data_IF_638580814072
#
_entry.id   IF_638580814072
#
_cell.length_a   1.000
_cell.length_b   1.000
_cell.length_c   1.000
_cell.angle_alpha   90.00
_cell.angle_beta   90.00
_cell.angle_gamma   90.00
#
_symmetry.space_group_name_H-M   'P 1'
#
loop_
_entity.id
_entity.type
_entity.pdbx_description
1 polymer ?
#
# COMPACT_ATOMS: atom_id res chain seq x y z
N UNK A 1 8.25 -4.56 14.91
CA UNK A 1 8.89 -3.26 14.45
C UNK A 1 8.16 -2.79 13.43
N UNK A 2 8.25 -1.34 13.32
CA UNK A 2 7.84 -0.24 12.23
C UNK A 2 8.83 -0.01 11.50
N UNK A 3 9.17 0.03 10.21
CA UNK A 3 10.77 0.65 9.64
C UNK A 3 9.92 0.43 8.16
N UNK A 4 10.99 1.06 7.69
CA UNK A 4 10.64 1.66 6.06
C UNK A 4 10.89 0.39 5.38
N UNK A 5 9.98 0.29 4.45
CA UNK A 5 10.01 -0.93 3.24
C UNK A 5 11.33 -0.48 2.59
N UNK A 6 11.64 -1.65 1.54
CA UNK A 6 12.74 -1.83 1.42
C UNK A 6 12.57 -2.13 -0.18
N UNK A 7 13.24 -1.51 -1.69
CA UNK A 7 12.64 -1.46 -2.43
C UNK A 7 12.54 -3.06 -3.17
N UNK A 8 12.84 -3.87 -2.53
CA UNK A 8 13.20 -5.50 -2.93
C UNK A 8 11.60 -6.04 -2.31
N UNK A 9 10.98 -5.29 -1.62
CA UNK A 9 9.93 -5.72 -1.01
C UNK A 9 8.82 -5.16 -1.51
N UNK A 10 8.59 -4.73 -3.17
CA UNK A 10 7.69 -4.35 -4.11
C UNK A 10 6.75 -5.30 -4.20
N UNK A 11 7.20 -6.54 -4.39
CA UNK A 11 5.89 -7.68 -4.41
C UNK A 11 5.13 -7.82 -3.06
N UNK A 12 5.92 -7.77 -1.98
CA UNK A 12 4.94 -7.98 -0.62
C UNK A 12 4.50 -6.88 -0.18
N UNK A 13 4.83 -5.42 -0.42
CA UNK A 13 3.77 -4.38 -0.23
C UNK A 13 2.75 -4.30 -1.57
N UNK A 14 2.50 -4.85 -2.63
CA UNK A 14 1.31 -5.11 -3.65
C UNK A 14 0.48 -6.30 -2.89
N UNK A 15 1.29 -7.46 -2.58
CA UNK A 15 0.00 -8.74 -2.11
C UNK A 15 -0.37 -8.14 -0.69
N UNK A 16 0.13 -7.75 0.29
CA UNK A 16 -0.48 -6.81 1.75
C UNK A 16 -1.31 -5.81 0.90
N UNK A 17 -1.46 -4.93 0.41
CA UNK A 17 -2.13 -3.91 -0.07
C UNK A 17 -3.57 -4.61 -0.93
N UNK A 18 -3.10 -5.56 -2.00
CA UNK A 18 -4.25 -6.39 -2.20
C UNK A 18 -5.21 -7.29 -1.80
N UNK A 19 -4.71 -7.79 -0.43
CA UNK A 19 -5.28 -8.66 0.29
C UNK A 19 -5.90 -7.90 1.60
N UNK A 20 -5.22 -6.58 1.60
CA UNK A 20 -5.95 -6.21 2.70
C UNK A 20 -7.32 -5.41 2.28
N UNK A 21 -6.98 -5.34 0.50
CA UNK A 21 -8.23 -4.44 0.21
C UNK A 21 -9.61 -5.63 0.42
N UNK A 22 -9.69 -6.91 -0.05
CA UNK A 22 -10.30 -7.91 0.03
C UNK A 22 -11.41 -7.34 1.47
N UNK A 23 -10.84 -7.47 1.91
CA UNK A 23 -12.20 -6.72 3.23
C UNK A 23 -13.07 -5.72 2.76
N UNK A 24 -12.84 -5.33 2.15
CA UNK A 24 -13.80 -4.25 1.06
C UNK A 24 -14.60 -4.19 0.19
N UNK A 25 -14.32 -5.54 -0.77
CA UNK A 25 -15.25 -6.42 -1.21
C UNK A 25 -16.57 -6.23 -1.83
N UNK A 26 -17.51 -5.83 -2.15
CA UNK A 26 -18.97 -5.93 -2.01
C UNK A 26 -19.52 -4.39 -0.90
N UNK A 27 -18.19 -4.12 -0.07
CA UNK A 27 -18.67 -2.81 0.32
C UNK A 27 -18.18 -1.65 -0.56
N UNK A 28 -17.15 -1.42 -1.25
CA UNK A 28 -16.78 -0.87 -2.52
C UNK A 28 -17.93 -1.15 -3.50
N UNK A 29 -18.46 0.39 -3.95
CA UNK A 29 -19.62 0.34 -5.37
C UNK A 29 -18.43 -0.47 -6.55
N UNK A 30 -19.74 -1.22 -7.24
CA UNK A 30 -19.04 -2.08 -7.98
C UNK A 30 -18.50 -1.39 -9.38
N UNK A 31 -18.73 -0.05 -9.55
CA UNK A 31 -18.04 0.48 -10.74
C UNK A 31 -16.61 1.45 -10.26
N UNK A 32 -15.91 1.30 -8.74
CA UNK A 32 -14.89 1.66 -8.17
C UNK A 32 -13.95 0.45 -7.85
N UNK A 33 -14.69 -0.68 -7.95
CA UNK A 33 -13.73 -2.02 -7.35
C UNK A 33 -13.06 -2.61 -8.89
N UNK A 34 -11.91 -2.83 -8.82
CA UNK A 34 -10.97 -3.52 -9.78
C UNK A 34 -10.23 -4.72 -9.07
N UNK A 35 -10.27 -5.19 -9.89
CA UNK A 35 -9.73 -6.50 -9.81
C UNK A 35 -8.07 -6.94 -10.51
N UNK A 36 -6.95 -6.58 -10.35
CA UNK A 36 -6.39 -6.76 -8.59
C UNK A 36 -6.78 -4.94 -8.07
N UNK A 37 -7.29 -5.11 -7.01
CA UNK A 37 -7.40 -3.69 -6.26
C UNK A 37 -6.67 -2.63 -6.63
N UNK A 38 -5.29 -2.87 -6.89
CA UNK A 38 -4.28 -2.24 -7.12
C UNK A 38 -3.67 -2.51 -7.73
N UNK A 39 -2.79 -2.40 -9.46
CA UNK A 39 -2.06 -3.29 -10.10
C UNK A 39 -0.30 -2.47 -10.03
N UNK A 40 0.30 -3.04 -9.92
CA UNK A 40 1.68 -3.08 -10.48
C UNK A 40 2.12 -1.65 -10.70
N UNK A 41 1.37 -1.05 -11.56
CA UNK A 41 2.01 -0.02 -12.37
C UNK A 41 1.12 1.32 -11.51
N UNK A 42 -0.08 1.05 -11.18
CA UNK A 42 -0.72 1.92 -10.00
C UNK A 42 0.59 2.37 -8.88
N UNK A 43 0.67 1.32 -8.24
CA UNK A 43 2.00 1.12 -7.09
C UNK A 43 3.14 2.12 -7.53
N UNK A 44 3.64 1.72 -8.58
CA UNK A 44 4.82 2.30 -9.36
C UNK A 44 4.60 3.83 -9.62
N UNK A 45 3.77 4.05 -9.94
CA UNK A 45 3.15 5.30 -10.14
C UNK A 45 3.34 6.02 -8.66
N UNK A 46 2.41 5.57 -7.61
CA UNK A 46 2.20 5.82 -6.07
C UNK A 46 3.83 6.51 -5.72
N UNK A 47 4.60 5.24 -5.61
CA UNK A 47 6.06 5.00 -5.85
C UNK A 47 6.78 6.50 -5.72
N UNK A 48 6.45 6.84 -7.17
CA UNK A 48 6.79 7.69 -8.24
C UNK A 48 6.91 8.95 -7.86
N UNK A 49 5.63 9.27 -7.45
CA UNK A 49 4.75 10.51 -6.71
C UNK A 49 5.03 10.56 -5.52
N UNK A 50 6.20 10.04 -4.76
CA UNK A 50 6.52 10.59 -3.74
C UNK A 50 6.10 9.67 -2.15
N UNK A 51 5.33 8.39 -2.79
CA UNK A 51 4.63 7.68 -1.17
C UNK A 51 5.47 6.80 -1.06
N UNK A 52 6.29 7.05 0.47
CA UNK A 52 7.00 6.40 1.47
C UNK A 52 6.38 5.31 1.81
N UNK A 53 6.56 3.98 1.58
CA UNK A 53 5.74 2.61 2.37
C UNK A 53 6.43 2.22 3.19
N UNK A 54 6.14 2.34 4.90
CA UNK A 54 6.42 2.02 6.30
C UNK A 54 5.67 0.41 5.93
N UNK A 55 6.20 -0.54 7.44
CA UNK A 55 5.63 -1.75 7.35
C UNK A 55 6.14 -2.05 8.88
N UNK A 56 4.93 -3.10 8.88
CA UNK A 56 5.22 -3.49 10.61
C UNK A 56 5.60 -5.15 10.40
N UNK A 57 6.73 -5.12 10.97
CA UNK A 57 7.47 -6.33 10.53
C UNK A 57 7.26 -7.41 11.96
N UNK A 58 7.08 -8.43 11.78
CA UNK A 58 7.39 -9.20 13.14
C UNK A 58 8.32 -10.56 12.95
N UNK A 59 9.01 -10.79 13.54
CA UNK A 59 9.73 -12.29 13.20
C UNK A 59 10.61 -12.78 11.76
N UNK A 60 10.96 -11.43 11.31
CA UNK A 60 10.72 -11.03 9.51
C UNK A 60 10.02 -11.27 8.71
N UNK A 61 8.68 -11.36 9.15
CA UNK A 61 7.68 -11.27 8.28
C UNK A 61 7.12 -9.83 8.21
N UNK A 62 6.64 -9.29 7.10
CA UNK A 62 6.02 -8.04 6.88
C UNK A 62 4.54 -8.51 7.00
N UNK A 63 4.07 -7.88 7.61
CA UNK A 63 2.15 -7.92 7.78
C UNK A 63 1.32 -7.22 7.51
N UNK A 64 2.20 -5.79 7.10
CA UNK A 64 1.16 -4.63 6.80
C UNK A 64 2.28 -3.70 6.77
N UNK A 65 1.27 -2.71 5.73
CA UNK A 65 1.83 -1.40 5.54
C UNK A 65 1.21 -0.35 5.24
N UNK A 66 1.61 0.87 5.00
CA UNK A 66 1.21 2.04 5.61
C UNK A 66 2.14 2.99 4.36
N UNK A 67 1.32 3.82 3.82
CA UNK A 67 2.20 4.63 2.70
C UNK A 67 2.02 5.97 3.15
N UNK A 68 3.04 6.97 3.50
CA UNK A 68 3.27 7.96 3.46
C UNK A 68 3.67 8.90 2.95
N UNK A 69 2.55 9.93 2.32
CA UNK A 69 2.82 11.02 1.18
C UNK A 69 3.08 12.72 1.65
N UNK A 70 4.06 13.12 2.02
CA UNK A 70 4.37 14.63 1.78
C UNK A 70 3.79 15.29 0.49
N UNK A 71 2.95 16.16 0.71
CA UNK A 71 2.28 17.24 -0.47
C UNK A 71 2.17 18.65 0.17
N UNK A 72 3.08 19.58 -0.06
CA UNK A 72 3.12 20.69 0.33
C UNK A 72 2.93 20.57 1.69
N UNK A 73 2.02 21.16 2.51
CA UNK A 73 2.08 21.44 4.29
C UNK A 73 1.10 20.25 5.01
N UNK A 74 0.92 19.48 4.31
CA UNK A 74 0.24 18.20 4.53
C UNK A 74 1.28 16.64 4.46
N UNK A 75 0.31 15.73 5.26
CA UNK A 75 1.34 14.64 4.89
C UNK A 75 0.01 13.52 4.72
N UNK A 76 -0.06 13.27 3.70
CA UNK A 76 -1.22 12.00 3.44
C UNK A 76 -0.89 10.60 3.65
N UNK A 77 -1.66 9.47 4.46
CA UNK A 77 -1.82 8.77 4.83
C UNK A 77 -2.25 8.01 3.72
N UNK A 78 -1.89 7.13 3.26
CA UNK A 78 -1.93 5.81 1.80
C UNK A 78 -2.00 4.37 2.54
N UNK A 79 -2.86 3.77 2.10
CA UNK A 79 -3.50 2.48 2.38
C UNK A 79 -4.02 2.06 3.68
N UNK A 80 -4.73 2.77 4.16
CA UNK A 80 -4.86 2.36 5.72
C UNK A 80 -6.04 1.82 5.67
#
# INVERSE_FOLDING_TARGET
MIRRCEKREFETVHAIINEAAQVYKGVIPPDRWKEPYMSEDELRHEIQAGVVFWGYEEKGELLGVMGIQPVRDVTLIRHA
#
